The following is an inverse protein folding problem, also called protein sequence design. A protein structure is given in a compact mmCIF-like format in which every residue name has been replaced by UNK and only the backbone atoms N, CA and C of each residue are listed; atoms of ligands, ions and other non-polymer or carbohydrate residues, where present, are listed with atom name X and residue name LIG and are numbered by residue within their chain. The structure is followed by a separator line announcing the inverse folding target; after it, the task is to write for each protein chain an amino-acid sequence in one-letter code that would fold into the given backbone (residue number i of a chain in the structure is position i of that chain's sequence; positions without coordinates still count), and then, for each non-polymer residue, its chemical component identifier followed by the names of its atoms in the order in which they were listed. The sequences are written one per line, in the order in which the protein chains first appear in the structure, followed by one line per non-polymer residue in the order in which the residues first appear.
data_IF_570637674011
#
_entry.id   IF_570637674011
#
_cell.length_a   1.000
_cell.length_b   1.000
_cell.length_c   1.000
_cell.angle_alpha   90.00
_cell.angle_beta   90.00
_cell.angle_gamma   90.00
#
_symmetry.space_group_name_H-M   'P 1'
#
loop_
_entity.id
_entity.type
_entity.pdbx_description
1 polymer ?
#
# COMPACT_ATOMS: atom_id res chain seq x y z
N UNK A 1 1.11 10.76 -16.18
CA UNK A 1 0.23 9.28 -15.49
C UNK A 1 1.16 8.77 -14.07
N UNK A 2 -0.09 9.50 -13.27
CA UNK A 2 0.60 8.92 -11.90
C UNK A 2 0.27 7.40 -11.50
N UNK A 3 0.75 6.94 -10.09
CA UNK A 3 0.90 5.82 -9.78
C UNK A 3 -0.65 5.06 -9.95
N UNK A 4 -1.74 6.14 -9.68
CA UNK A 4 -2.69 5.54 -9.74
C UNK A 4 -3.79 5.03 -11.03
N UNK A 5 -3.39 5.72 -11.99
CA UNK A 5 -3.17 5.67 -13.43
C UNK A 5 -2.69 4.41 -13.98
N UNK A 6 -1.71 4.14 -13.61
CA UNK A 6 -1.21 2.80 -14.05
C UNK A 6 -1.37 2.07 -13.35
N UNK A 7 -2.00 1.78 -11.81
CA UNK A 7 -2.24 0.82 -11.39
C UNK A 7 -3.80 0.32 -11.75
N UNK A 8 -4.44 1.77 -11.91
CA UNK A 8 -5.56 1.14 -12.53
C UNK A 8 -5.85 0.66 -13.59
N UNK A 9 -4.84 1.19 -14.59
CA UNK A 9 -4.47 0.32 -16.02
C UNK A 9 -4.31 -1.11 -15.90
N UNK A 10 -3.53 -1.64 -15.00
CA UNK A 10 -3.17 -2.81 -14.64
C UNK A 10 -4.31 -3.94 -13.94
N UNK A 11 -5.18 -3.10 -13.72
CA UNK A 11 -6.56 -3.78 -12.36
C UNK A 11 -7.52 -4.01 -13.61
N UNK A 12 -7.40 -3.04 -14.49
CA UNK A 12 -8.87 -2.97 -15.57
C UNK A 12 -8.44 -4.33 -17.14
N UNK A 13 -7.08 -4.62 -16.97
CA UNK A 13 -6.32 -5.53 -17.92
C UNK A 13 -6.44 -6.84 -17.46
N UNK A 14 -6.36 -6.88 -15.88
CA UNK A 14 -5.97 -8.25 -14.84
C UNK A 14 -4.68 -8.64 -15.38
N UNK A 15 -3.95 -7.48 -15.48
CA UNK A 15 -1.97 -7.99 -15.72
C UNK A 15 -1.05 -7.59 -14.53
N UNK A 16 -2.01 -7.93 -12.96
CA UNK A 16 -0.93 -7.65 -11.93
C UNK A 16 -0.08 -8.57 -11.42
N UNK A 17 0.82 -8.61 -11.25
CA UNK A 17 2.05 -9.21 -10.57
C UNK A 17 2.08 -9.03 -9.56
N UNK A 18 3.01 -9.80 -8.29
CA UNK A 18 3.38 -9.30 -7.13
C UNK A 18 4.22 -7.95 -6.72
N UNK A 19 5.07 -8.06 -7.81
CA UNK A 19 6.02 -6.87 -7.82
C UNK A 19 4.98 -5.11 -8.43
N UNK A 20 3.78 -5.26 -8.87
CA UNK A 20 3.06 -4.49 -8.68
C UNK A 20 2.64 -3.61 -7.27
N UNK A 21 3.35 -4.70 -6.21
CA UNK A 21 3.11 -4.04 -4.39
C UNK A 21 3.81 -2.71 -4.76
N UNK A 22 4.73 -2.22 -5.26
CA UNK A 22 4.90 -0.97 -4.94
C UNK A 22 4.31 0.08 -5.69
N UNK A 23 4.02 -0.11 -6.87
CA UNK A 23 2.82 0.64 -7.49
C UNK A 23 1.91 1.04 -7.14
N UNK A 24 1.08 0.10 -6.34
CA UNK A 24 0.07 -0.04 -5.96
C UNK A 24 -0.07 0.81 -4.56
N UNK A 25 1.20 0.76 -3.44
CA UNK A 25 1.58 1.31 -2.47
C UNK A 25 1.84 3.10 -2.91
N UNK A 26 2.54 2.70 -3.90
CA UNK A 26 2.54 4.44 -4.53
C UNK A 26 1.71 4.98 -5.12
N UNK A 27 0.53 4.53 -5.48
CA UNK A 27 -0.91 5.09 -5.54
C UNK A 27 -1.76 5.18 -4.34
N UNK A 28 -1.41 4.39 -3.45
CA UNK A 28 -1.97 4.86 -1.90
C UNK A 28 -1.67 6.08 -1.36
N UNK A 29 -0.26 6.51 -1.91
CA UNK A 29 0.89 7.33 -1.37
C UNK A 29 0.00 8.72 -2.04
N UNK A 30 -0.27 8.53 -3.38
CA UNK A 30 -1.11 9.60 -4.32
C UNK A 30 -2.35 10.23 -3.49
N UNK A 31 -3.08 8.67 -3.59
CA UNK A 31 -4.60 8.85 -3.02
C UNK A 31 -4.55 9.56 -1.50
N UNK A 32 -3.85 9.19 -0.82
CA UNK A 32 -3.32 10.00 0.66
C UNK A 32 -3.20 11.37 0.32
N UNK A 33 -2.69 11.80 -0.85
CA UNK A 33 -1.70 13.16 -1.02
C UNK A 33 -3.22 14.19 -1.66
N UNK A 34 -4.45 13.45 -2.05
CA UNK A 34 -5.12 13.68 -3.36
C UNK A 34 -6.53 14.09 -2.35
N UNK A 35 -7.06 12.85 -1.37
CA UNK A 35 -7.88 12.42 -1.06
C UNK A 35 -7.98 13.86 0.73
N UNK A 36 -8.93 14.49 0.86
CA UNK A 36 -8.96 14.93 2.05
C UNK A 36 -9.23 14.35 3.27
N UNK A 37 -10.25 13.40 3.04
CA UNK A 37 -10.40 12.53 3.99
C UNK A 37 -9.66 11.48 4.86
N UNK A 38 -8.85 11.06 3.53
CA UNK A 38 -7.98 10.16 4.47
C UNK A 38 -6.18 10.82 4.62
N UNK A 39 -6.42 12.58 4.60
CA UNK A 39 -5.17 13.33 5.46
C UNK A 39 -5.66 13.90 6.48
N UNK A 40 -7.50 13.64 6.78
CA UNK A 40 -7.59 14.00 8.01
C UNK A 40 -7.27 12.56 8.92
N UNK A 41 -7.77 11.29 8.73
CA UNK A 41 -7.11 10.29 9.02
C UNK A 41 -5.57 9.82 9.20
N UNK A 42 -4.80 10.33 8.55
CA UNK A 42 -3.32 10.30 8.82
C UNK A 42 -2.67 11.32 9.59
N UNK A 43 -3.65 12.77 9.37
CA UNK A 43 -2.81 13.66 10.82
C UNK A 43 -3.62 13.28 12.28
N UNK A 44 -4.58 12.60 11.94
CA UNK A 44 -5.36 11.84 13.26
C UNK A 44 -4.34 10.98 14.05
N UNK A 45 -3.33 10.16 12.84
CA UNK A 45 -2.55 9.40 13.50
C UNK A 45 -1.14 9.99 14.22
N UNK A 46 -1.56 10.41 15.77
CA UNK A 46 -0.67 11.49 16.53
C UNK A 46 0.86 10.55 16.31
N UNK A 47 0.62 9.26 15.79
CA UNK A 47 2.03 8.35 16.34
C UNK A 47 2.68 7.82 15.21
N UNK A 48 3.65 7.50 15.06
CA UNK A 48 4.55 6.88 14.13
C UNK A 48 4.13 5.15 13.80
N UNK A 49 3.37 5.49 12.79
CA UNK A 49 2.74 4.06 12.13
C UNK A 49 3.64 3.51 10.85
N UNK A 50 4.13 2.47 11.13
CA UNK A 50 5.00 1.36 10.22
C UNK A 50 4.21 -0.04 10.04
N UNK A 51 3.92 -0.06 8.37
CA UNK A 51 3.22 -1.25 8.34
C UNK A 51 4.08 -1.71 7.19
N UNK A 52 4.73 -3.07 7.39
CA UNK A 52 5.38 -3.90 6.24
C UNK A 52 4.44 -4.32 5.68
N UNK A 53 5.07 -4.71 4.35
CA UNK A 53 4.17 -5.67 3.41
C UNK A 53 5.20 -6.89 2.64
N UNK A 54 4.84 -8.07 3.28
CA UNK A 54 5.94 -9.62 2.73
C UNK A 54 4.82 -9.59 1.72
N UNK A 55 5.61 -9.94 0.27
CA UNK A 55 4.80 -11.03 -0.70
C UNK A 55 5.81 -11.85 -0.55
N UNK A 56 5.74 -13.28 -0.46
CA UNK A 56 6.36 -14.05 -0.09
C UNK A 56 7.19 -14.84 -0.83
N UNK A 57 8.29 -14.78 -1.09
CA UNK A 57 9.62 -15.11 -2.27
C UNK A 57 9.55 -13.90 -3.90
N UNK A 58 8.98 -12.71 -3.43
CA UNK A 58 8.43 -11.85 -4.52
C UNK A 58 9.15 -10.61 -4.48
N UNK A 59 8.20 -10.31 -3.29
CA UNK A 59 8.44 -8.42 -2.89
C UNK A 59 8.43 -8.03 -1.61
N UNK A 60 8.90 -7.33 -1.18
CA UNK A 60 9.03 -6.28 -0.10
C UNK A 60 9.09 -5.24 0.11
N UNK A 61 7.78 -4.97 1.17
CA UNK A 61 7.98 -3.01 1.11
C UNK A 61 7.35 -2.77 2.29
N UNK A 62 7.54 -1.61 2.76
CA UNK A 62 7.01 -0.39 3.76
C UNK A 62 6.25 0.58 3.90
N UNK A 63 5.15 0.96 4.25
CA UNK A 63 4.64 2.48 4.60
C UNK A 63 4.78 3.05 5.66
N UNK A 64 5.24 4.46 5.89
CA UNK A 64 5.67 4.99 7.09
C UNK A 64 4.53 6.33 7.22
N UNK A 65 3.89 6.16 7.96
CA UNK A 65 3.02 7.25 8.55
C UNK A 65 3.91 7.85 9.27
N UNK A 66 3.79 9.46 9.24
CA UNK A 66 4.64 10.34 10.36
C UNK A 66 4.06 11.67 10.03
N UNK A 67 3.02 12.52 10.78
CA UNK A 67 2.86 13.70 10.72
C UNK A 67 2.06 13.98 9.63
N UNK A 68 0.81 13.36 9.55
CA UNK A 68 0.00 13.41 8.83
C UNK A 68 0.51 13.00 7.24
N UNK A 69 1.72 12.51 7.30
CA UNK A 69 2.50 12.00 5.89
C UNK A 69 2.54 10.62 5.65
N UNK A 70 1.55 9.89 4.42
CA UNK A 70 2.24 8.64 4.22
C UNK A 70 3.31 8.56 3.07
N UNK A 71 4.26 7.65 3.16
CA UNK A 71 5.56 6.95 2.41
C UNK A 71 5.80 6.15 2.08
N UNK A 72 5.80 5.75 1.10
CA UNK A 72 6.04 3.93 0.97
C UNK A 72 7.79 4.18 0.36
N UNK A 73 8.30 2.27 0.96
CA UNK A 73 9.38 2.79 0.31
C UNK A 73 9.65 1.26 0.26
N UNK A 74 10.92 0.45 -0.14
CA UNK A 74 11.15 -0.88 -0.79
C UNK A 74 11.67 -1.37 0.55
N UNK A 75 12.00 -2.66 0.50
CA UNK A 75 12.72 -3.51 1.54
C UNK A 75 11.90 -4.12 3.05
N UNK A 76 12.76 -4.11 3.85
CA UNK A 76 12.34 -4.55 5.32
C UNK A 76 12.73 -3.66 6.55
N UNK A 77 11.85 -2.91 6.96
CA UNK A 77 11.95 -2.23 8.22
C UNK A 77 11.89 -3.36 9.81
N UNK A 78 13.12 -2.77 10.54
CA UNK A 78 12.64 -3.36 12.28
C UNK A 78 11.90 -2.22 12.68
N UNK A 79 11.12 -2.50 13.86
CA UNK A 79 10.45 -2.16 14.44
C UNK A 79 9.56 -1.67 13.60
N UNK A 80 8.82 -2.03 13.24
CA UNK A 80 7.54 -1.84 12.08
C UNK A 80 6.28 -2.25 13.21
N UNK A 81 5.20 -1.59 13.15
CA UNK A 81 3.89 -1.53 14.38
C UNK A 81 3.27 -3.03 13.92
N UNK A 82 2.88 -2.90 12.65
CA UNK A 82 2.06 -4.37 11.39
C UNK A 82 2.96 -5.24 10.38
N UNK A 83 2.85 -6.32 10.20
CA UNK A 83 3.32 -7.10 9.22
C UNK A 83 1.84 -7.42 8.62
N UNK A 84 2.18 -7.35 7.39
CA UNK A 84 1.44 -7.80 6.35
C UNK A 84 1.67 -8.73 5.44
N UNK A 85 1.82 -10.38 5.60
CA UNK A 85 2.12 -11.08 4.92
C UNK A 85 1.04 -11.56 4.14
N UNK A 86 1.54 -12.05 2.70
CA UNK A 86 0.58 -12.36 1.58
C UNK A 86 1.53 -13.40 0.78
N UNK A 87 0.86 -14.44 0.24
CA UNK A 87 1.27 -14.71 -0.88
C UNK A 87 0.96 -14.15 -2.01
N UNK A 88 1.53 -14.97 -3.36
CA UNK A 88 1.34 -13.97 -4.63
C UNK A 88 -0.09 -13.92 -4.83
N UNK A 89 -0.94 -15.53 -4.88
CA UNK A 89 -1.41 -15.52 -4.93
C UNK A 89 -3.11 -14.58 -4.30
N UNK A 90 -2.66 -14.52 -2.95
CA UNK A 90 -3.30 -13.50 -1.95
C UNK A 90 -3.55 -12.09 -2.05
N UNK A 91 -2.25 -11.55 -2.40
CA UNK A 91 -1.89 -10.52 -3.40
C UNK A 91 -2.59 -9.36 -4.42
N UNK A 92 -2.50 -11.21 -4.95
CA UNK A 92 -3.49 -10.96 -6.32
C UNK A 92 -4.93 -10.53 -6.69
N UNK A 93 -5.39 -11.52 -5.47
CA UNK A 93 -6.79 -11.71 -5.26
C UNK A 93 -7.08 -10.46 -4.21
N UNK A 94 -6.50 -9.80 -3.96
CA UNK A 94 -7.02 -8.63 -2.61
C UNK A 94 -6.57 -7.20 -3.41
N UNK A 95 -6.18 -7.37 -4.93
CA UNK A 95 -5.97 -6.13 -5.39
C UNK A 95 -7.17 -6.61 -6.86
N UNK A 96 -7.61 -8.01 -7.14
CA UNK A 96 -8.63 -7.83 -8.02
C UNK A 96 -10.17 -8.26 -7.64
N UNK A 97 -10.51 -8.75 -6.11
CA UNK A 97 -11.37 -8.54 -5.90
C UNK A 97 -11.52 -7.69 -4.81
N UNK A 98 -12.97 -7.04 -4.62
CA UNK A 98 -12.98 -6.12 -4.26
C UNK A 98 -13.06 -6.02 -2.73
N UNK A 99 -11.91 -6.68 -1.79
CA UNK A 99 -11.58 -6.62 -1.03
C UNK A 99 -10.51 -5.27 -1.01
N UNK A 100 -10.67 -4.04 -0.34
CA UNK A 100 -10.83 -2.46 -0.34
C UNK A 100 -9.10 -3.26 0.43
N UNK A 101 -8.05 -3.02 -0.52
CA UNK A 101 -6.78 -3.03 0.49
C UNK A 101 -6.45 -1.87 1.69
N UNK A 102 -7.02 -0.75 1.25
CA UNK A 102 -7.30 0.07 2.33
C UNK A 102 -7.64 -0.63 3.86
N UNK A 103 -8.55 -1.40 3.87
CA UNK A 103 -9.16 -1.83 5.12
C UNK A 103 -8.18 -3.18 5.43
N UNK A 104 -6.71 -2.89 4.86
CA UNK A 104 -6.04 -4.45 5.32
C UNK A 104 -4.58 -3.25 6.44
N UNK A 105 -4.97 -2.40 5.79
CA UNK A 105 -3.86 -1.00 6.64
C UNK A 105 -4.81 -0.22 7.83
N UNK A 106 -6.16 0.35 7.46
CA UNK A 106 -6.59 0.96 8.82
C UNK A 106 -7.91 -0.27 8.96
#
# INVERSE_FOLDING_TARGET
MGAIDKIRKKLESKEIEANDLLLFLAALEEMARTNEDLQDELEDAEDRVIVQFIVHGVFQAYIEVKGGKLSVKEGIKDGVNRIVELTEEEFKDALTNKTNFASLIF
#
